data_IF_570378250799
#
_entry.id   IF_570378250799
#
_cell.length_a   1.000
_cell.length_b   1.000
_cell.length_c   1.000
_cell.angle_alpha   90.00
_cell.angle_beta   90.00
_cell.angle_gamma   90.00
#
_symmetry.space_group_name_H-M   'P 1'
#
loop_
_entity.id
_entity.type
_entity.pdbx_description
1 polymer ?
#
# COMPACT_ATOMS: atom_id res chain seq x y z
N UNK A 1 12.32 -5.58 16.66
CA UNK A 1 11.84 -5.73 15.39
C UNK A 1 10.23 -6.42 16.24
N UNK A 2 10.20 -6.86 17.21
CA UNK A 2 8.47 -7.73 17.11
C UNK A 2 7.81 -6.53 17.27
N UNK A 3 7.47 -5.32 18.04
CA UNK A 3 6.70 -4.60 18.21
C UNK A 3 6.91 -3.97 16.94
N UNK A 4 7.68 -3.63 15.83
CA UNK A 4 7.32 -2.87 15.18
C UNK A 4 6.73 -4.15 13.94
N UNK A 5 6.83 -5.13 14.05
CA UNK A 5 6.12 -5.80 13.19
C UNK A 5 4.42 -5.45 13.95
N UNK A 6 4.32 -5.92 14.95
CA UNK A 6 2.84 -6.07 15.58
C UNK A 6 2.08 -4.61 15.13
N UNK A 7 3.10 -3.40 15.21
CA UNK A 7 2.41 -2.02 14.67
C UNK A 7 1.94 -1.94 13.88
N UNK A 8 2.82 -2.38 12.45
CA UNK A 8 2.62 -2.86 11.32
C UNK A 8 0.97 -3.43 10.82
N UNK A 9 1.27 -4.65 11.42
CA UNK A 9 -0.02 -5.49 11.41
C UNK A 9 -1.21 -4.57 12.13
N UNK A 10 -0.72 -4.36 12.86
CA UNK A 10 -2.42 -3.70 13.55
C UNK A 10 -2.85 -2.44 13.02
N UNK A 11 -2.00 -1.99 12.10
CA UNK A 11 -2.42 -0.66 11.20
C UNK A 11 -2.81 -1.21 9.84
N UNK A 12 -1.98 -1.83 9.08
CA UNK A 12 -2.43 -2.69 8.17
C UNK A 12 -3.58 -3.35 7.82
N UNK A 13 -4.03 -4.12 8.79
CA UNK A 13 -4.81 -5.26 8.64
C UNK A 13 -6.20 -4.70 8.83
N UNK A 14 -6.64 -3.68 9.55
CA UNK A 14 -7.72 -2.97 9.95
C UNK A 14 -7.93 -1.41 8.63
N UNK A 15 -6.90 -1.12 8.15
CA UNK A 15 -6.94 -0.38 6.54
C UNK A 15 -7.48 -1.49 5.30
N UNK A 16 -6.64 -2.58 5.56
CA UNK A 16 -7.55 -3.62 4.49
C UNK A 16 -8.66 -4.26 4.68
N UNK A 17 -9.24 -4.29 5.51
CA UNK A 17 -10.32 -4.62 5.75
C UNK A 17 -11.04 -3.46 5.55
N UNK A 18 -11.60 -2.77 5.77
CA UNK A 18 -12.25 -1.36 5.44
C UNK A 18 -12.19 -1.13 4.14
N UNK A 19 -10.82 -1.36 2.98
CA UNK A 19 -11.09 -0.92 1.89
C UNK A 19 -11.48 -2.34 1.24
N UNK A 20 -11.15 -3.46 1.89
CA UNK A 20 -12.44 -4.74 1.26
C UNK A 20 -13.63 -4.54 1.09
N UNK A 21 -13.65 -3.37 2.47
CA UNK A 21 -15.46 -3.39 2.80
C UNK A 21 -15.81 -1.99 1.71
N UNK A 22 -15.49 -1.60 1.06
CA UNK A 22 -15.32 -0.71 0.47
C UNK A 22 -15.34 -1.02 -1.19
N UNK A 23 -14.52 -1.82 -1.58
CA UNK A 23 -14.33 -2.21 -3.00
C UNK A 23 -14.74 -2.86 -3.27
N UNK A 24 -14.79 -4.66 -2.36
CA UNK A 24 -15.94 -5.68 -2.93
C UNK A 24 -15.09 -6.13 -3.71
N UNK A 25 -15.50 -6.86 -5.03
CA UNK A 25 -14.61 -7.43 -5.95
C UNK A 25 -14.28 -7.15 -6.83
N UNK A 26 -14.19 -5.70 -7.16
CA UNK A 26 -13.62 -5.08 -8.60
C UNK A 26 -12.27 -4.31 -8.09
N UNK A 27 -11.71 -3.98 -6.49
CA UNK A 27 -10.90 -3.16 -6.40
C UNK A 27 -10.45 -1.48 -6.51
N UNK A 28 -9.35 -1.17 -6.19
CA UNK A 28 -9.08 0.25 -6.51
C UNK A 28 -10.41 1.57 -6.63
N UNK A 29 -10.83 1.65 -5.82
CA UNK A 29 -12.09 2.17 -5.91
C UNK A 29 -12.98 2.24 -6.50
N UNK A 30 -13.25 0.94 -7.38
CA UNK A 30 -14.58 0.90 -8.69
C UNK A 30 -15.96 0.56 -7.88
N UNK A 31 -15.88 -0.03 -6.62
CA UNK A 31 -17.10 -0.11 -6.00
C UNK A 31 -17.24 1.10 -5.04
N UNK A 32 -17.08 2.22 -5.98
CA UNK A 32 -16.79 3.91 -5.27
C UNK A 32 -17.80 4.59 -5.91
N UNK A 33 -18.85 5.57 -5.33
CA UNK A 33 -19.46 6.23 -6.58
C UNK A 33 -18.62 7.53 -6.52
N UNK A 34 -18.32 7.48 -7.86
CA UNK A 34 -17.35 8.79 -8.47
C UNK A 34 -17.67 10.02 -8.69
N UNK A 35 -18.97 10.44 -7.75
CA UNK A 35 -19.88 11.94 -7.90
C UNK A 35 -19.41 12.34 -6.42
N UNK A 36 -18.90 11.72 -5.62
CA UNK A 36 -18.61 11.41 -4.46
C UNK A 36 -17.28 11.80 -4.02
N UNK A 37 -16.52 13.00 -2.99
CA UNK A 37 -14.97 13.44 -2.73
C UNK A 37 -14.27 11.99 -2.58
N UNK A 38 -14.87 10.91 -1.83
CA UNK A 38 -13.83 9.90 -2.03
C UNK A 38 -13.92 8.50 -3.01
N UNK A 39 -14.52 8.50 -3.72
CA UNK A 39 -14.86 7.64 -4.83
C UNK A 39 -14.37 8.94 -5.93
N UNK A 40 -14.32 10.54 -6.15
CA UNK A 40 -13.60 11.12 -7.03
C UNK A 40 -12.40 11.08 -7.20
N UNK A 41 -11.94 11.10 -8.83
CA UNK A 41 -10.66 10.83 -9.15
C UNK A 41 -9.85 12.48 -8.80
N UNK A 42 -9.11 12.48 -8.05
CA UNK A 42 -8.29 13.84 -8.03
C UNK A 42 -7.70 14.14 -8.85
N UNK A 43 -7.31 15.29 -9.35
CA UNK A 43 -6.07 15.75 -10.31
C UNK A 43 -6.24 15.48 -11.42
N UNK A 44 -7.32 14.90 -11.94
CA UNK A 44 -8.16 14.17 -13.03
C UNK A 44 -7.74 15.17 -14.63
N UNK A 45 -8.11 16.62 -13.97
CA UNK A 45 -7.75 17.89 -15.13
C UNK A 45 -5.98 18.40 -15.16
N UNK A 46 -5.37 17.65 -13.94
CA UNK A 46 -4.09 18.43 -13.64
C UNK A 46 -2.87 17.40 -14.10
N UNK A 47 -2.24 17.86 -15.07
CA UNK A 47 -1.23 17.22 -15.89
C UNK A 47 -0.37 16.58 -14.88
N UNK A 48 0.46 17.77 -13.97
CA UNK A 48 1.94 16.88 -13.21
C UNK A 48 0.98 15.96 -12.19
N UNK A 49 -0.20 15.78 -11.47
CA UNK A 49 -0.96 14.30 -10.75
C UNK A 49 -1.28 13.93 -11.84
N UNK A 50 -1.46 13.71 -12.92
CA UNK A 50 -1.04 12.57 -14.05
C UNK A 50 -0.01 11.80 -14.15
N UNK A 51 0.87 13.05 -14.52
CA UNK A 51 2.29 12.32 -14.71
C UNK A 51 2.95 11.83 -13.38
N UNK A 52 2.61 12.20 -12.53
CA UNK A 52 3.25 11.45 -11.03
C UNK A 52 2.49 10.06 -11.31
N UNK A 53 0.89 9.83 -11.09
CA UNK A 53 0.37 8.99 -11.24
C UNK A 53 0.80 7.87 -12.56
N UNK A 54 1.30 8.05 -13.23
CA UNK A 54 1.88 7.25 -14.93
C UNK A 54 3.33 6.79 -14.15
N UNK A 55 4.60 7.90 -13.20
CA UNK A 55 5.40 7.47 -12.96
C UNK A 55 5.50 6.66 -11.67
N UNK A 56 4.84 6.60 -10.88
CA UNK A 56 4.21 5.63 -9.78
C UNK A 56 3.43 4.50 -10.09
N UNK A 57 3.05 4.22 -11.39
CA UNK A 57 2.53 3.03 -12.08
C UNK A 57 1.15 2.81 -11.58
N UNK A 58 0.40 4.12 -11.32
CA UNK A 58 -1.22 3.88 -10.32
C UNK A 58 -1.24 4.84 -11.68
N UNK A 59 -3.14 4.48 -12.18
CA UNK A 59 -3.80 4.89 -12.88
C UNK A 59 -4.12 6.59 -12.69
N UNK A 60 -4.79 6.51 -11.39
CA UNK A 60 -4.68 7.58 -11.07
C UNK A 60 -5.66 7.50 -8.97
N UNK A 61 -5.55 8.57 -8.51
CA UNK A 61 -5.43 8.95 -7.11
C UNK A 61 -6.84 9.41 -6.82
N UNK A 62 -7.62 7.75 -6.16
CA UNK A 62 -8.84 7.96 -5.44
C UNK A 62 -9.20 9.02 -4.25
N UNK A 63 -9.94 10.00 -3.78
CA UNK A 63 -10.13 10.83 -2.75
C UNK A 63 -9.76 10.16 -1.38
N UNK A 64 -10.54 8.66 -1.28
CA UNK A 64 -10.12 8.04 0.14
C UNK A 64 -8.88 7.65 0.03
N UNK A 65 -8.46 7.16 -1.21
CA UNK A 65 -6.37 6.48 -0.83
C UNK A 65 -5.96 7.68 -0.78
N UNK A 66 -5.47 9.04 -1.20
CA UNK A 66 -5.33 10.22 -0.75
C UNK A 66 -5.50 10.10 0.97
N UNK A 67 -6.66 10.24 1.32
CA UNK A 67 -7.26 10.68 2.58
C UNK A 67 -6.36 9.90 3.64
N UNK A 68 -6.63 8.21 2.77
CA UNK A 68 -6.00 7.52 3.56
C UNK A 68 -4.77 7.37 3.76
N UNK A 69 -4.09 7.11 2.63
CA UNK A 69 -2.56 6.73 2.52
C UNK A 69 -1.51 8.42 2.84
N UNK A 70 -2.33 9.35 2.26
CA UNK A 70 -1.06 10.61 2.47
C UNK A 70 -1.63 11.57 3.72
N UNK A 71 -2.78 11.24 4.54
CA UNK A 71 -3.43 12.11 5.60
C UNK A 71 -3.40 11.04 6.28
N UNK A 72 -4.36 9.85 6.60
CA UNK A 72 -4.50 9.31 7.88
C UNK A 72 -3.52 8.69 8.70
N UNK A 73 -3.15 7.45 7.78
CA UNK A 73 -1.82 6.66 8.05
C UNK A 73 -0.47 7.66 8.48
N UNK A 74 -0.23 9.15 8.06
CA UNK A 74 1.02 10.14 7.94
C UNK A 74 0.70 10.53 9.68
N UNK A 75 -0.74 10.88 9.42
CA UNK A 75 -1.18 11.37 11.01
C UNK A 75 -0.91 10.46 12.27
N UNK A 76 -1.47 9.08 11.68
CA UNK A 76 -1.74 8.20 12.78
C UNK A 76 -0.04 8.17 13.28
N UNK A 77 0.60 7.69 12.59
CA UNK A 77 2.26 7.28 12.88
C UNK A 77 3.01 9.18 13.24
N UNK A 78 2.83 10.13 13.15
CA UNK A 78 2.96 10.91 13.79
C UNK A 78 2.37 10.95 15.22
N UNK A 79 1.18 10.98 15.59
CA UNK A 79 0.78 10.72 16.77
C UNK A 79 1.30 9.59 17.52
N UNK A 80 1.30 8.41 17.01
CA UNK A 80 1.97 7.59 17.94
C UNK A 80 3.60 7.33 18.24
N UNK A 81 4.27 8.17 17.61
CA UNK A 81 5.83 8.66 17.55
C UNK A 81 6.10 9.94 17.81
N UNK A 82 5.36 10.77 17.70
CA UNK A 82 5.59 12.57 18.05
C UNK A 82 6.82 12.73 19.62
N UNK A 83 6.02 11.74 20.54
CA UNK A 83 6.51 11.81 21.69
C UNK A 83 7.75 10.55 22.28
N UNK A 84 7.95 9.94 21.38
CA UNK A 84 8.57 8.64 21.48
C UNK A 84 9.80 8.04 20.54
N UNK A 85 9.78 8.73 19.36
CA UNK A 85 10.66 7.84 18.17
C UNK A 85 11.09 9.46 17.50
N UNK A 86 12.14 10.26 17.37
CA UNK A 86 11.74 11.47 16.62
C UNK A 86 13.13 10.98 15.59
N UNK A 87 12.86 9.50 15.35
CA UNK A 87 13.78 9.03 13.75
C UNK A 87 12.84 8.73 12.28
N UNK A 88 13.10 10.36 11.88
CA UNK A 88 11.86 9.90 10.78
C UNK A 88 12.55 8.98 9.67
N UNK A 89 13.89 8.38 9.76
CA UNK A 89 14.05 7.04 8.87
C UNK A 89 13.41 5.85 9.26
N UNK A 90 12.89 6.02 10.66
CA UNK A 90 11.99 5.00 11.26
C UNK A 90 11.03 4.79 10.74
N UNK A 91 10.02 6.31 11.22
CA UNK A 91 8.65 6.23 10.15
C UNK A 91 8.23 5.97 8.85
N UNK A 92 9.61 6.54 7.92
CA UNK A 92 9.66 5.93 6.58
C UNK A 92 9.50 4.59 6.54
N UNK A 93 10.17 4.00 7.58
CA UNK A 93 10.12 2.09 7.45
C UNK A 93 8.49 1.67 7.50
N UNK A 94 8.23 1.96 8.72
CA UNK A 94 6.56 1.59 8.98
C UNK A 94 6.10 1.62 8.20
N UNK A 95 5.80 3.28 7.67
CA UNK A 95 4.78 3.92 6.73
C UNK A 95 5.33 2.95 5.37
N UNK A 96 6.15 2.36 5.02
CA UNK A 96 6.34 1.88 3.44
C UNK A 96 6.18 0.07 4.29
N UNK A 97 6.15 -0.12 4.94
CA UNK A 97 6.57 -1.73 5.68
C UNK A 97 4.08 -1.65 5.27
N UNK A 98 3.90 -0.49 6.15
CA UNK A 98 2.07 -0.79 6.56
C UNK A 98 1.55 -0.66 4.75
N UNK A 99 2.13 0.31 4.15
CA UNK A 99 1.65 0.62 2.76
C UNK A 99 1.58 -1.25 1.81
N UNK A 100 2.59 -1.67 1.90
CA UNK A 100 2.79 -3.07 1.29
C UNK A 100 2.42 -4.05 2.08
N UNK A 101 2.08 -4.21 3.42
CA UNK A 101 1.37 -5.57 3.87
C UNK A 101 -0.20 -5.19 4.30
N UNK A 102 -0.77 -3.82 3.87
CA UNK A 102 -2.15 -3.72 4.04
C UNK A 102 -2.24 -4.03 2.62
N UNK A 103 -1.54 -3.77 1.34
CA UNK A 103 -1.97 -4.61 -0.35
C UNK A 103 -1.94 -5.64 -0.22
N UNK A 104 -0.79 -6.33 0.60
CA UNK A 104 -1.14 -7.97 0.88
C UNK A 104 -2.15 -8.20 1.36
N UNK A 105 -2.45 -7.57 2.52
CA UNK A 105 -3.68 -8.18 3.46
C UNK A 105 -5.06 -8.09 1.90
N UNK A 106 -4.88 -7.12 1.88
CA UNK A 106 -6.52 -6.93 0.95
C UNK A 106 -6.50 -8.04 -0.22
N UNK A 107 -5.10 -8.48 -0.46
CA UNK A 107 -5.18 -9.63 -1.62
C UNK A 107 -5.87 -10.98 -0.71
N UNK A 108 -4.97 -11.58 0.20
CA UNK A 108 -5.27 -12.55 1.36
C UNK A 108 -6.21 -12.65 1.68
N UNK A 109 -6.74 -11.62 2.08
CA UNK A 109 -8.18 -11.37 2.87
C UNK A 109 -9.93 -11.03 2.35
N UNK A 110 -9.70 -10.68 0.82
CA UNK A 110 -10.60 -10.16 -0.02
C UNK A 110 -11.60 -10.89 0.37
N UNK A 111 -12.76 -11.48 0.25
CA UNK A 111 -13.89 -12.59 0.55
C UNK A 111 -14.30 -12.59 -0.76
N UNK A 112 -14.35 -11.69 -1.11
CA UNK A 112 -15.64 -11.10 -2.64
C UNK A 112 -15.06 -11.18 -3.90
N UNK A 113 -13.80 -11.71 -4.29
CA UNK A 113 -12.96 -12.12 -5.06
C UNK A 113 -11.74 -12.98 -5.06
N UNK A 114 -11.54 -13.93 -5.61
CA UNK A 114 -10.39 -14.86 -5.71
C UNK A 114 -8.89 -14.18 -6.10
N UNK A 115 -8.83 -13.00 -5.01
CA UNK A 115 -7.86 -11.67 -5.25
C UNK A 115 -6.25 -12.32 -5.03
N UNK A 116 -6.13 -13.22 -4.17
CA UNK A 116 -4.86 -13.54 -3.67
C UNK A 116 -4.37 -14.91 -5.11
N UNK A 117 -5.16 -15.35 -5.61
CA UNK A 117 -5.18 -16.23 -6.49
C UNK A 117 -5.37 -15.83 -8.03
N UNK A 118 -5.56 -15.00 -8.49
CA UNK A 118 -5.19 -13.75 -9.38
C UNK A 118 -4.45 -12.62 -9.30
N UNK A 119 -3.70 -12.41 -8.11
CA UNK A 119 -2.33 -11.53 -7.99
C UNK A 119 -1.26 -12.87 -8.05
N UNK A 120 -1.46 -14.29 -7.83
CA UNK A 120 -0.70 -15.20 -8.48
C UNK A 120 0.05 -15.21 -9.59
N UNK A 121 -1.27 -15.16 -10.44
CA UNK A 121 -1.01 -15.48 -12.04
C UNK A 121 -0.60 -14.49 -12.60
N UNK A 122 -0.01 -12.87 -11.97
CA UNK A 122 0.77 -11.93 -12.06
C UNK A 122 0.46 -11.37 -13.49
N UNK A 123 1.32 -11.52 -14.43
CA UNK A 123 0.74 -10.75 -15.54
C UNK A 123 -0.68 -11.68 -16.87
N UNK A 124 -0.98 -12.66 -16.24
CA UNK A 124 -1.59 -13.75 -16.55
C UNK A 124 -3.25 -13.75 -15.94
N UNK A 125 -3.26 -13.03 -14.73
CA UNK A 125 -4.38 -12.49 -13.42
C UNK A 125 -5.52 -11.44 -14.27
N UNK A 126 -6.27 -11.28 -13.74
CA UNK A 126 -7.12 -9.81 -13.55
C UNK A 126 -6.86 -8.74 -12.98
N UNK A 127 -5.55 -8.83 -12.14
CA UNK A 127 -5.05 -7.46 -11.14
C UNK A 127 -4.47 -6.56 -12.49
N UNK A 128 -4.86 -5.74 -12.93
CA UNK A 128 -4.34 -4.74 -13.40
C UNK A 128 -3.68 -3.15 -13.48
N UNK A 129 -3.88 -2.90 -12.07
CA UNK A 129 -3.17 -2.29 -11.53
C UNK A 129 -1.64 -2.09 -10.59
N UNK A 130 -0.65 -3.58 -10.59
CA UNK A 130 0.02 -3.85 -10.68
C UNK A 130 0.96 -4.26 -12.00
N UNK A 131 2.16 -3.44 -12.42
CA UNK A 131 2.76 -3.43 -13.87
C UNK A 131 3.84 -4.25 -13.72
N UNK A 132 4.67 -4.48 -12.94
CA UNK A 132 5.69 -5.46 -13.35
C UNK A 132 5.75 -6.17 -11.96
N UNK A 133 6.35 -7.21 -12.49
CA UNK A 133 6.35 -8.82 -11.55
C UNK A 133 7.29 -9.55 -11.43
N UNK A 134 7.51 -10.12 -10.50
CA UNK A 134 8.79 -11.16 -10.46
C UNK A 134 8.06 -12.11 -10.07
N UNK A 135 8.86 -13.67 -10.71
CA UNK A 135 8.13 -15.15 -11.25
C UNK A 135 9.10 -15.29 -9.53
N UNK A 136 7.95 -15.89 -9.07
CA UNK A 136 8.74 -16.48 -7.52
C UNK A 136 8.89 -17.77 -7.66
N UNK A 137 7.63 -18.44 -8.42
CA UNK A 137 8.29 -20.15 -9.03
C UNK A 137 7.25 -20.47 -10.33
N UNK A 138 6.72 -21.68 -10.51
CA UNK A 138 6.65 -22.18 -11.72
C UNK A 138 4.90 -21.48 -11.75
N UNK A 139 4.20 -20.65 -12.41
CA UNK A 139 3.24 -20.15 -12.71
C UNK A 139 2.92 -19.07 -11.63
N UNK A 140 3.59 -18.89 -10.52
CA UNK A 140 3.49 -17.80 -9.68
C UNK A 140 4.85 -16.47 -9.56
N UNK A 141 4.09 -15.55 -9.12
CA UNK A 141 4.66 -13.91 -9.21
C UNK A 141 3.95 -13.52 -8.35
N UNK A 142 5.16 -12.21 -7.75
CA UNK A 142 4.21 -11.56 -6.78
C UNK A 142 4.74 -9.88 -7.66
N UNK A 143 3.72 -8.87 -7.40
CA UNK A 143 4.05 -7.35 -7.64
C UNK A 143 5.87 -7.36 -7.86
N UNK A 144 6.52 -6.62 -8.54
CA UNK A 144 7.95 -5.99 -7.94
C UNK A 144 7.88 -4.75 -6.81
N UNK A 145 6.59 -4.48 -6.91
CA UNK A 145 6.65 -3.27 -5.29
C UNK A 145 6.64 -4.03 -4.48
N UNK A 146 6.45 -5.21 -3.94
CA UNK A 146 6.61 -5.90 -3.03
C UNK A 146 7.51 -6.21 -2.57
N UNK A 147 8.63 -6.27 -3.34
CA UNK A 147 10.30 -7.03 -3.33
C UNK A 147 11.17 -5.53 -2.92
N UNK A 148 11.02 -4.38 -4.13
CA UNK A 148 10.91 -3.17 -3.88
C UNK A 148 10.88 -2.80 -2.88
N UNK A 149 9.72 -2.46 -1.53
CA UNK A 149 9.35 -2.11 -0.53
C UNK A 149 10.26 -2.87 0.22
N UNK A 150 10.47 -4.01 0.77
CA UNK A 150 11.07 -5.09 1.53
C UNK A 150 12.61 -4.51 1.28
N UNK A 151 13.17 -4.42 -0.19
CA UNK A 151 14.72 -3.59 -0.06
C UNK A 151 14.56 -2.50 0.84
N UNK A 152 13.67 -1.42 0.18
CA UNK A 152 13.30 -0.16 1.09
C UNK A 152 13.82 -0.15 3.03
N UNK A 153 12.95 -0.57 2.98
CA UNK A 153 12.27 -1.11 4.65
C UNK A 153 13.74 -1.78 5.18
N UNK A 154 14.65 -2.92 4.42
CA UNK A 154 15.71 -3.52 5.26
C UNK A 154 16.76 -2.29 4.98
N UNK A 155 16.86 -1.82 4.51
CA UNK A 155 17.77 -0.54 4.01
C UNK A 155 17.70 0.48 4.80
N UNK A 156 16.51 1.09 5.40
CA UNK A 156 16.18 2.13 6.25
C UNK A 156 16.07 1.51 7.49
N UNK A 157 16.02 0.40 7.74
CA UNK A 157 16.38 -0.23 8.97
C UNK A 157 17.78 -0.75 9.61
N UNK A 158 18.31 -0.90 7.77
CA UNK A 158 20.19 -1.17 8.28
C UNK A 158 20.77 0.03 8.91
N UNK A 159 20.41 0.93 8.21
CA UNK A 159 20.81 2.55 8.48
C UNK A 159 20.71 3.07 10.21
N UNK A 160 19.23 2.82 10.35
CA UNK A 160 19.16 2.89 11.91
C UNK A 160 19.97 2.21 12.92
N UNK A 161 20.43 0.58 12.31
CA UNK A 161 21.25 0.13 13.52
C UNK A 161 22.75 0.95 13.23
N UNK A 162 22.86 0.82 12.45
CA UNK A 162 24.29 1.52 12.02
C UNK A 162 24.55 2.86 13.13
N UNK A 163 23.16 3.63 13.10
CA UNK A 163 23.54 5.14 13.65
C UNK A 163 23.21 4.96 15.32
N UNK A 164 22.80 3.29 15.83
CA UNK A 164 22.54 3.35 16.96
C UNK A 164 23.73 2.60 17.85
N UNK A 165 24.84 2.15 17.15
CA UNK A 165 25.99 1.40 17.49
C UNK A 165 26.93 2.69 17.66
#
# INVERSE_FOLDING_TARGET
>A
MLLFLLNVFAISIPVALFEIWMEKDKGWGSGLPKDKWYGAIIGKENLFMRNLAHIIGVPYFFGYAVFMYFLLIPVVLVLEYFFYIPQILFLFAVYIAILAVEDFSWFALNPYFPSLRELLKGPQGSIWWHKRWIRIAPLRYLPFSYFFSALCVSVLLFFLLLRNE
#
